data_IF_246372000565
#
_entry.id   IF_246372000565
#
_cell.length_a   1.000
_cell.length_b   1.000
_cell.length_c   1.000
_cell.angle_alpha   90.00
_cell.angle_beta   90.00
_cell.angle_gamma   90.00
#
_symmetry.space_group_name_H-M   'P 1'
#
loop_
_entity.id
_entity.type
_entity.pdbx_description
1 polymer ?
#
# COMPACT_ATOMS: atom_id res chain seq x y z
N UNK A 1 4.16 -17.15 31.89
CA UNK A 1 3.28 -16.32 31.71
C UNK A 1 2.74 -15.61 31.30
N UNK A 2 1.45 -14.57 31.11
CA UNK A 2 1.04 -14.43 30.09
C UNK A 2 0.62 -13.12 29.93
N UNK A 3 1.65 -12.59 29.09
CA UNK A 3 2.19 -11.32 28.87
C UNK A 3 1.13 -10.49 28.41
N UNK A 4 0.37 -9.58 28.94
CA UNK A 4 -0.77 -8.54 28.27
C UNK A 4 -0.51 -7.93 27.00
N UNK A 5 -1.33 -7.96 25.85
CA UNK A 5 -0.78 -7.47 24.46
C UNK A 5 -0.97 -6.29 24.67
N UNK A 6 0.11 -5.69 24.26
CA UNK A 6 0.24 -3.89 24.56
C UNK A 6 -1.04 -3.11 23.28
N UNK A 7 -1.01 -1.92 24.15
CA UNK A 7 -1.52 -1.05 23.23
C UNK A 7 -1.19 0.07 22.14
N UNK A 8 -1.55 0.59 21.10
CA UNK A 8 -0.70 1.94 20.66
C UNK A 8 -0.04 2.84 21.47
N UNK A 9 -1.00 2.81 22.27
CA UNK A 9 -0.51 4.00 23.41
C UNK A 9 1.14 3.80 24.03
N UNK A 10 1.06 2.30 24.60
CA UNK A 10 2.33 1.56 25.09
C UNK A 10 3.25 1.34 23.92
N UNK A 11 3.44 1.05 22.52
CA UNK A 11 4.11 0.65 22.16
C UNK A 11 4.77 2.31 21.96
N UNK A 12 3.97 3.09 21.78
CA UNK A 12 4.38 4.57 21.31
C UNK A 12 5.51 5.25 22.66
N UNK A 13 5.02 4.64 23.84
CA UNK A 13 5.76 5.13 24.58
C UNK A 13 6.94 4.41 25.07
N UNK A 14 6.93 3.21 24.81
CA UNK A 14 8.21 1.99 24.53
C UNK A 14 9.36 2.82 23.26
N UNK A 15 8.63 3.20 22.39
CA UNK A 15 9.88 3.70 21.40
C UNK A 15 10.18 5.17 21.30
N UNK A 16 8.89 6.05 22.15
CA UNK A 16 9.34 7.51 22.31
C UNK A 16 8.99 7.71 21.37
N UNK A 17 7.69 7.68 20.45
CA UNK A 17 7.58 7.72 18.93
C UNK A 17 6.24 8.11 19.41
N UNK A 18 5.34 9.52 18.55
CA UNK A 18 4.28 9.66 18.26
C UNK A 18 3.31 8.32 17.94
N UNK A 19 1.49 8.26 18.81
CA UNK A 19 0.89 7.58 18.49
C UNK A 19 0.36 6.99 16.83
N UNK A 20 0.28 8.06 16.24
CA UNK A 20 -0.04 8.12 14.55
C UNK A 20 1.06 7.55 13.79
N UNK A 21 2.19 8.03 14.16
CA UNK A 21 3.36 6.62 13.21
C UNK A 21 3.16 5.22 14.11
N UNK A 22 2.57 4.90 14.91
CA UNK A 22 2.62 3.71 15.21
C UNK A 22 1.56 3.07 14.28
N UNK A 23 0.40 4.10 13.76
CA UNK A 23 -0.67 3.53 13.49
C UNK A 23 -0.19 3.35 12.10
N UNK A 24 0.77 4.64 11.42
CA UNK A 24 1.06 4.24 10.00
C UNK A 24 1.97 2.98 10.27
N UNK A 25 3.00 2.76 10.31
CA UNK A 25 3.77 1.42 10.50
C UNK A 25 2.83 0.28 10.52
N UNK A 26 2.09 0.34 11.72
CA UNK A 26 1.27 -0.87 11.49
C UNK A 26 0.62 -0.90 10.32
N UNK A 27 -0.17 0.27 9.46
CA UNK A 27 -1.18 0.10 8.35
C UNK A 27 0.26 0.14 7.30
N UNK A 28 1.29 0.16 7.77
CA UNK A 28 2.64 0.15 6.28
C UNK A 28 2.86 -1.87 6.14
N UNK A 29 2.13 -2.44 7.71
CA UNK A 29 2.81 -3.46 7.39
C UNK A 29 4.25 -3.75 7.97
N UNK A 30 4.96 -2.35 8.89
CA UNK A 30 6.44 -2.28 9.21
C UNK A 30 6.67 -2.75 10.66
N UNK A 31 5.97 -2.94 11.48
CA UNK A 31 5.66 -3.15 12.91
C UNK A 31 4.53 -4.34 13.10
N UNK A 32 5.26 -5.14 13.48
CA UNK A 32 4.15 -6.18 13.98
C UNK A 32 2.98 -6.16 14.83
N UNK A 33 1.71 -6.22 14.13
CA UNK A 33 0.75 -5.68 14.79
C UNK A 33 -0.76 -6.97 14.21
N UNK A 34 -0.95 -7.30 15.15
CA UNK A 34 -2.68 -8.25 15.27
C UNK A 34 -4.12 -7.48 15.58
N UNK A 35 -4.51 -7.62 14.07
CA UNK A 35 -6.21 -6.71 13.91
C UNK A 35 -7.17 -7.64 14.28
N UNK A 36 -7.15 -7.50 15.73
CA UNK A 36 -8.38 -8.30 16.62
C UNK A 36 -9.97 -7.14 16.96
N UNK A 37 -10.95 -7.72 16.20
CA UNK A 37 -12.23 -6.84 16.58
C UNK A 37 -12.32 -4.79 16.58
N UNK A 38 -11.17 -4.93 15.67
CA UNK A 38 -11.48 -3.59 14.93
C UNK A 38 -10.41 -2.65 15.69
N UNK A 39 -9.36 -3.81 16.82
CA UNK A 39 -8.11 -2.38 17.77
C UNK A 39 -6.64 -3.19 17.08
N UNK A 40 -5.98 -2.70 16.88
CA UNK A 40 -4.63 -2.98 16.98
C UNK A 40 -3.89 -3.28 18.29
N UNK A 41 -3.75 -4.62 17.87
CA UNK A 41 -2.85 -4.96 19.52
C UNK A 41 -1.42 -5.60 19.01
N UNK A 42 -0.67 -5.72 20.10
CA UNK A 42 0.78 -5.97 19.65
C UNK A 42 1.91 -6.60 20.90
N UNK A 43 2.48 -7.57 20.45
CA UNK A 43 3.31 -8.67 21.56
C UNK A 43 4.05 -7.90 21.65
N UNK A 44 4.60 -7.65 22.98
CA UNK A 44 6.15 -7.17 23.18
C UNK A 44 7.24 -7.87 23.00
N UNK A 45 7.08 -9.32 23.00
CA UNK A 45 8.19 -10.42 22.67
C UNK A 45 8.43 -9.87 20.89
N UNK A 46 7.39 -9.38 20.19
CA UNK A 46 7.64 -9.18 18.74
C UNK A 46 8.30 -7.56 18.73
N UNK A 47 7.75 -6.66 19.31
CA UNK A 47 8.26 -5.34 19.10
C UNK A 47 9.56 -5.60 19.79
N UNK A 48 9.74 -6.01 20.72
CA UNK A 48 10.93 -5.91 21.42
C UNK A 48 12.12 -6.68 20.10
N UNK A 49 12.13 -7.83 19.23
CA UNK A 49 12.41 -8.51 18.53
C UNK A 49 12.96 -7.45 17.20
N UNK A 50 11.04 -7.01 17.18
CA UNK A 50 11.90 -5.21 15.74
C UNK A 50 12.60 -4.77 15.76
N UNK A 51 13.10 -4.23 17.79
CA UNK A 51 13.79 -2.88 17.88
C UNK A 51 15.08 -3.66 17.86
N UNK A 52 15.21 -4.74 17.79
CA UNK A 52 16.70 -6.07 17.62
C UNK A 52 16.98 -5.28 16.22
N UNK A 53 16.16 -6.36 15.71
CA UNK A 53 16.39 -6.05 14.17
C UNK A 53 16.86 -4.78 13.57
N UNK A 54 15.94 -3.84 14.21
CA UNK A 54 16.37 -2.59 13.56
C UNK A 54 17.68 -1.69 14.01
N UNK A 55 18.03 -2.13 15.00
CA UNK A 55 19.27 -1.64 16.01
C UNK A 55 20.71 -2.23 14.87
N UNK A 56 20.37 -3.32 14.25
CA UNK A 56 21.61 -4.10 13.65
C UNK A 56 21.57 -3.81 12.03
N UNK A 57 19.75 -3.11 11.57
CA UNK A 57 19.88 -2.53 9.92
C UNK A 57 20.50 -1.82 9.56
N UNK A 58 21.81 -1.29 9.75
CA UNK A 58 22.47 -0.80 8.94
C UNK A 58 22.86 -1.93 7.98
N UNK A 59 23.05 -3.17 7.69
CA UNK A 59 22.84 -3.45 6.71
C UNK A 59 21.52 -3.60 5.72
N UNK A 60 21.23 -3.46 4.55
CA UNK A 60 20.16 -3.21 3.28
C UNK A 60 19.67 -4.18 2.89
N UNK A 61 18.24 -4.07 3.39
CA UNK A 61 17.47 -5.06 3.46
C UNK A 61 16.19 -5.00 2.45
N UNK A 62 16.90 -5.43 1.14
CA UNK A 62 16.22 -5.28 -0.04
C UNK A 62 14.68 -5.25 -0.28
N UNK A 63 14.34 -4.55 -0.24
CA UNK A 63 12.73 -3.86 -0.88
C UNK A 63 12.37 -4.27 -1.71
N UNK A 64 12.26 -5.44 -2.36
CA UNK A 64 11.60 -5.80 -3.50
C UNK A 64 10.24 -4.86 -3.74
N UNK A 65 10.19 -4.21 -4.32
CA UNK A 65 9.13 -2.70 -4.98
C UNK A 65 8.76 -3.27 -5.93
N UNK A 66 7.68 -4.13 -5.23
CA UNK A 66 6.25 -4.65 -6.40
C UNK A 66 6.00 -3.60 -7.51
N UNK A 67 5.76 -3.51 -8.88
CA UNK A 67 5.13 -2.29 -9.26
C UNK A 67 4.10 -1.66 -8.73
N UNK A 68 3.94 -0.86 -8.41
CA UNK A 68 2.65 -0.33 -8.35
C UNK A 68 1.93 -0.35 -9.72
N UNK A 69 0.38 -0.94 -10.47
CA UNK A 69 -0.36 -1.05 -11.64
C UNK A 69 -0.44 0.34 -12.31
N UNK A 70 0.35 0.36 -13.22
CA UNK A 70 0.16 1.86 -14.06
C UNK A 70 -1.21 1.98 -15.05
N UNK A 71 -1.89 3.33 -14.32
CA UNK A 71 -2.90 3.38 -14.93
C UNK A 71 -3.12 4.13 -15.81
N UNK A 72 -3.29 2.98 -16.95
CA UNK A 72 -3.22 3.73 -18.29
C UNK A 72 -4.79 4.19 -18.57
N UNK A 73 -4.31 5.95 -18.56
CA UNK A 73 -5.76 6.89 -19.11
C UNK A 73 -6.01 6.24 -19.91
N UNK A 74 -7.08 5.81 -20.57
CA UNK A 74 -7.61 5.24 -21.41
C UNK A 74 -7.84 6.59 -22.72
N UNK A 75 -7.47 6.37 -23.92
CA UNK A 75 -6.83 7.57 -24.58
C UNK A 75 -8.44 7.66 -24.95
N UNK A 76 -9.28 8.50 -24.98
CA UNK A 76 -10.54 8.80 -25.66
C UNK A 76 -10.64 8.40 -27.34
N UNK A 77 -10.98 7.37 -27.61
CA UNK A 77 -11.31 7.31 -29.13
C UNK A 77 -11.90 8.19 -29.71
N UNK A 78 -11.33 8.92 -30.70
CA UNK A 78 -11.74 10.03 -31.36
C UNK A 78 -12.48 9.42 -32.63
N UNK A 79 -13.69 9.80 -33.00
CA UNK A 79 -14.54 9.45 -33.65
C UNK A 79 -14.35 9.69 -35.13
N UNK A 80 -13.80 8.13 -35.64
CA UNK A 80 -13.24 7.96 -37.38
C UNK A 80 -14.74 7.75 -37.68
N UNK A 81 -15.01 8.83 -38.79
CA UNK A 81 -16.27 8.75 -39.76
C UNK A 81 -16.99 9.50 -40.43
N UNK A 82 -16.54 9.71 -41.81
CA UNK A 82 -17.48 10.48 -42.81
C UNK A 82 -16.93 9.72 -43.97
N UNK A 83 -17.70 8.72 -44.34
CA UNK A 83 -16.89 8.50 -45.63
C UNK A 83 -17.20 9.43 -46.81
N UNK A 84 -16.72 9.69 -47.61
CA UNK A 84 -17.08 10.79 -49.14
C UNK A 84 -18.39 9.85 -49.97
N UNK A 85 -19.25 9.95 -50.03
CA UNK A 85 -20.22 9.23 -50.99
C UNK A 85 -20.22 10.08 -51.81
N UNK A 86 -19.29 9.35 -52.67
CA UNK A 86 -19.09 9.66 -54.32
C UNK A 86 -19.21 8.68 -55.21
N UNK A 87 -20.61 7.87 -55.60
CA UNK A 87 -20.92 6.96 -56.68
C UNK A 87 -22.43 7.18 -56.53
N UNK A 88 -22.44 7.90 -58.11
CA UNK A 88 -23.96 7.46 -59.13
C UNK A 88 -23.96 8.48 -60.14
N UNK A 89 -23.12 7.45 -60.65
CA UNK A 89 -23.65 7.98 -62.36
C UNK A 89 -24.14 6.29 -62.92
N UNK A 90 -25.53 7.12 -63.43
CA UNK A 90 -26.22 5.82 -64.37
C UNK A 90 -26.32 6.83 -65.89
N UNK A 91 -26.13 5.64 -66.80
CA UNK A 91 -26.06 5.34 -68.02
C UNK A 91 -27.56 5.95 -68.60
N UNK A 92 -27.68 6.53 -70.07
CA UNK A 92 -28.81 6.43 -70.95
C UNK A 92 -29.19 7.76 -71.44
N UNK A 93 -28.82 8.26 -72.31
CA UNK A 93 -29.81 8.07 -74.09
C UNK A 93 -29.20 8.65 -75.27
#
# INVERSE_FOLDING_TARGET
MNEPMLTVRQVAELLRVHENWVYDQAAAGKLPSYKIGGTRRFRPDEVDGWIAQHRDASAPRVVVHRPRPVKHRSARPTRAAQPRLFEDGPAAA
#
